data_IF_236798960816
#
_entry.id   IF_236798960816
#
_cell.length_a   1.000
_cell.length_b   1.000
_cell.length_c   1.000
_cell.angle_alpha   90.00
_cell.angle_beta   90.00
_cell.angle_gamma   90.00
#
_symmetry.space_group_name_H-M   'P 1'
#
loop_
_entity.id
_entity.type
_entity.pdbx_description
1 polymer ?
#
# COMPACT_ATOMS: atom_id res chain seq x y z
N UNK A 1 41.07 -52.13 -33.05
CA UNK A 1 39.81 -52.16 -32.46
C UNK A 1 39.12 -50.52 -32.93
N UNK A 2 38.42 -50.58 -34.12
CA UNK A 2 37.65 -48.93 -33.64
C UNK A 2 36.67 -48.92 -32.08
N UNK A 3 36.93 -47.25 -32.15
CA UNK A 3 36.13 -46.84 -30.71
C UNK A 3 34.90 -46.82 -31.25
N UNK A 4 34.08 -47.35 -30.34
CA UNK A 4 32.44 -47.69 -29.97
C UNK A 4 32.07 -46.19 -30.69
N UNK A 5 30.98 -45.93 -30.99
CA UNK A 5 30.35 -44.65 -31.20
C UNK A 5 29.88 -43.87 -29.84
N UNK A 6 29.97 -42.97 -29.69
CA UNK A 6 29.70 -41.92 -28.42
C UNK A 6 28.04 -42.10 -28.42
N UNK A 7 28.08 -42.67 -26.88
CA UNK A 7 26.68 -42.99 -26.32
C UNK A 7 26.24 -41.74 -25.75
N UNK A 8 24.69 -41.69 -26.00
CA UNK A 8 24.51 -40.52 -25.49
C UNK A 8 24.65 -40.07 -24.15
N UNK A 9 25.13 -40.76 -22.90
CA UNK A 9 25.78 -40.53 -22.20
C UNK A 9 27.41 -39.77 -22.23
N UNK A 10 28.03 -40.09 -23.29
CA UNK A 10 29.16 -39.52 -23.26
C UNK A 10 28.73 -38.24 -24.23
N UNK A 11 28.18 -38.15 -25.21
CA UNK A 11 27.26 -36.59 -25.35
C UNK A 11 27.01 -35.80 -24.39
N UNK A 12 25.79 -35.91 -23.44
CA UNK A 12 25.80 -35.48 -21.99
C UNK A 12 27.05 -35.14 -21.25
N UNK A 13 27.62 -35.72 -20.96
CA UNK A 13 28.76 -35.25 -20.57
C UNK A 13 29.73 -34.29 -20.78
N UNK A 14 30.26 -34.41 -22.28
CA UNK A 14 30.51 -33.48 -22.75
C UNK A 14 29.69 -32.00 -22.76
N UNK A 15 28.58 -32.02 -22.55
CA UNK A 15 27.37 -30.93 -22.87
C UNK A 15 28.03 -30.57 -21.43
N UNK A 16 27.76 -31.36 -20.40
CA UNK A 16 27.76 -30.90 -18.92
C UNK A 16 29.52 -30.26 -18.79
N UNK A 17 30.21 -30.69 -19.38
CA UNK A 17 32.27 -30.27 -19.42
C UNK A 17 31.98 -28.86 -20.04
N UNK A 18 31.51 -29.02 -20.85
CA UNK A 18 31.43 -27.78 -22.19
C UNK A 18 30.91 -26.44 -21.41
N UNK A 19 29.65 -27.11 -20.70
CA UNK A 19 28.85 -26.06 -19.47
C UNK A 19 29.16 -25.78 -18.26
N UNK A 20 30.55 -25.99 -17.64
CA UNK A 20 30.68 -26.02 -16.57
C UNK A 20 32.32 -25.31 -16.70
N UNK A 21 32.96 -25.57 -17.66
CA UNK A 21 33.71 -24.62 -18.15
C UNK A 21 33.36 -23.09 -18.70
N UNK A 22 32.11 -23.21 -19.60
CA UNK A 22 31.70 -21.76 -19.97
C UNK A 22 31.23 -21.07 -18.54
N UNK A 23 30.41 -21.77 -17.31
CA UNK A 23 30.27 -21.10 -15.74
C UNK A 23 31.73 -20.74 -15.17
N UNK A 24 32.41 -21.87 -15.52
CA UNK A 24 33.84 -20.83 -14.78
C UNK A 24 34.57 -19.67 -15.44
N UNK A 25 34.66 -19.65 -16.39
CA UNK A 25 34.29 -18.34 -17.39
C UNK A 25 33.36 -17.20 -17.46
N UNK A 26 32.48 -17.62 -17.29
CA UNK A 26 30.66 -16.72 -16.60
C UNK A 26 31.22 -16.27 -15.11
N UNK A 27 31.83 -17.10 -13.64
CA UNK A 27 32.15 -16.55 -13.07
C UNK A 27 33.04 -15.84 -12.47
N UNK A 28 34.30 -15.97 -13.58
CA UNK A 28 35.15 -15.23 -13.47
C UNK A 28 34.63 -13.70 -13.91
N UNK A 29 33.72 -13.37 -15.49
CA UNK A 29 33.22 -12.21 -15.72
C UNK A 29 32.18 -11.74 -15.23
N UNK A 30 31.22 -12.33 -14.54
CA UNK A 30 30.62 -11.80 -13.97
C UNK A 30 30.69 -10.88 -12.59
N UNK A 31 31.83 -11.77 -11.67
CA UNK A 31 32.19 -11.05 -10.15
C UNK A 31 33.04 -9.38 -10.51
N UNK A 32 32.86 -9.18 -11.60
CA UNK A 32 33.85 -8.37 -11.95
C UNK A 32 32.99 -7.00 -13.06
N UNK A 33 31.58 -7.76 -13.59
CA UNK A 33 30.94 -6.66 -14.82
C UNK A 33 29.56 -6.04 -14.18
N UNK A 34 29.68 -4.86 -14.08
CA UNK A 34 28.55 -3.83 -13.95
C UNK A 34 27.31 -4.14 -14.89
N UNK A 35 27.71 -4.83 -15.72
CA UNK A 35 26.79 -5.15 -16.90
C UNK A 35 26.24 -6.66 -16.10
N UNK A 36 26.48 -7.44 -15.41
CA UNK A 36 25.82 -7.85 -14.70
C UNK A 36 24.67 -7.80 -13.78
N UNK A 37 25.02 -6.88 -12.67
CA UNK A 37 24.23 -6.44 -11.84
C UNK A 37 22.93 -4.90 -12.69
N UNK A 38 22.93 -5.01 -14.16
CA UNK A 38 22.26 -3.81 -14.75
C UNK A 38 21.19 -4.78 -15.73
N UNK A 39 21.88 -6.26 -15.84
CA UNK A 39 21.39 -7.46 -16.25
C UNK A 39 20.22 -8.15 -15.45
N UNK A 40 20.93 -8.05 -14.31
CA UNK A 40 19.87 -9.09 -12.89
C UNK A 40 18.77 -8.00 -12.75
N UNK A 41 19.30 -6.42 -12.69
CA UNK A 41 17.85 -5.50 -12.81
C UNK A 41 17.01 -6.07 -13.79
N UNK A 42 17.47 -6.01 -14.88
CA UNK A 42 17.00 -6.41 -16.41
C UNK A 42 15.52 -7.29 -15.92
N UNK A 43 16.60 -8.72 -15.70
CA UNK A 43 15.31 -9.51 -15.57
C UNK A 43 14.91 -9.94 -14.11
N UNK A 44 14.89 -9.17 -13.57
CA UNK A 44 14.00 -8.79 -12.24
C UNK A 44 12.69 -8.17 -13.10
N UNK A 45 13.06 -6.81 -13.77
CA UNK A 45 11.76 -6.18 -14.21
C UNK A 45 11.05 -6.96 -15.56
N UNK A 46 11.72 -7.64 -16.12
CA UNK A 46 10.82 -8.45 -16.74
C UNK A 46 10.13 -9.50 -16.42
N UNK A 47 10.83 -10.71 -15.13
CA UNK A 47 9.81 -11.16 -14.21
C UNK A 47 8.73 -10.68 -13.55
N UNK A 48 9.17 -9.57 -12.99
CA UNK A 48 7.37 -8.94 -12.69
C UNK A 48 6.96 -8.28 -13.84
N UNK A 49 7.20 -8.21 -14.66
CA UNK A 49 6.49 -8.30 -15.93
C UNK A 49 5.84 -8.94 -16.58
N UNK A 50 6.08 -10.38 -16.44
CA UNK A 50 6.09 -11.54 -16.57
C UNK A 50 4.61 -11.89 -15.40
N UNK A 51 4.99 -11.83 -14.67
CA UNK A 51 4.23 -12.12 -13.41
C UNK A 51 2.02 -11.15 -13.68
N UNK A 52 3.00 -10.12 -13.77
CA UNK A 52 2.00 -9.03 -13.73
C UNK A 52 0.77 -9.69 -15.11
N UNK A 53 1.16 -9.76 -16.32
CA UNK A 53 0.99 -10.30 -17.30
C UNK A 53 0.01 -11.87 -17.50
N UNK A 54 0.36 -12.55 -16.50
CA UNK A 54 0.22 -13.67 -16.28
C UNK A 54 -1.53 -13.26 -15.15
N UNK A 55 -1.02 -12.72 -14.25
CA UNK A 55 -2.43 -12.01 -13.32
C UNK A 55 -3.38 -11.41 -14.24
N UNK A 56 -2.92 -10.36 -14.91
CA UNK A 56 -3.77 -10.43 -15.97
C UNK A 56 -4.88 -11.14 -17.08
N UNK A 57 -4.41 -11.85 -17.00
CA UNK A 57 -4.52 -13.12 -18.27
C UNK A 57 -5.09 -14.30 -17.07
N UNK A 58 -4.80 -14.81 -16.26
CA UNK A 58 -5.99 -15.18 -15.21
C UNK A 58 -7.19 -14.47 -14.83
N UNK A 59 -6.73 -13.39 -14.75
CA UNK A 59 -8.19 -12.16 -14.17
C UNK A 59 -9.16 -12.05 -15.18
N UNK A 60 -8.43 -12.01 -16.24
CA UNK A 60 -9.65 -12.11 -17.56
C UNK A 60 -10.43 -13.81 -18.21
N UNK A 61 -9.59 -14.85 -17.94
CA UNK A 61 -9.99 -16.17 -17.02
C UNK A 61 -10.97 -16.50 -16.06
N UNK A 62 -10.97 -15.45 -14.91
CA UNK A 62 -11.62 -15.51 -14.42
C UNK A 62 -12.82 -14.92 -14.24
N UNK A 63 -12.95 -13.16 -15.20
CA UNK A 63 -13.73 -12.77 -15.46
C UNK A 63 -14.54 -13.55 -16.53
N UNK A 64 -14.20 -14.39 -17.41
CA UNK A 64 -15.29 -14.81 -18.02
C UNK A 64 -15.68 -15.96 -18.06
N UNK A 65 -15.42 -16.62 -16.71
CA UNK A 65 -16.54 -17.45 -15.94
C UNK A 65 -16.96 -17.20 -14.96
N UNK A 66 -17.14 -15.75 -14.83
CA UNK A 66 -17.90 -15.12 -13.75
C UNK A 66 -17.49 -15.03 -12.52
N UNK A 67 -16.14 -15.64 -12.31
CA UNK A 67 -15.51 -15.74 -10.74
C UNK A 67 -14.82 -13.97 -10.16
N UNK A 68 -15.22 -14.06 -9.48
CA UNK A 68 -14.84 -12.81 -8.47
C UNK A 68 -13.05 -12.97 -8.52
N UNK A 69 -12.28 -11.79 -8.80
CA UNK A 69 -11.08 -11.95 -9.05
C UNK A 69 -10.64 -11.23 -8.10
N UNK A 70 -9.10 -11.06 -7.42
CA UNK A 70 -8.71 -11.01 -6.29
C UNK A 70 -8.64 -9.52 -6.33
N UNK A 71 -8.15 -8.79 -6.96
CA UNK A 71 -8.75 -7.22 -7.20
C UNK A 71 -10.01 -6.74 -7.24
N UNK A 72 -10.54 -7.29 -7.73
CA UNK A 72 -12.22 -7.11 -7.35
C UNK A 72 -12.87 -7.26 -6.00
N UNK A 73 -12.65 -8.36 -5.30
CA UNK A 73 -12.69 -8.15 -3.70
C UNK A 73 -12.10 -7.31 -2.84
N UNK A 74 -11.14 -6.65 -3.30
CA UNK A 74 -10.22 -5.77 -2.86
C UNK A 74 -10.78 -4.28 -2.59
N UNK A 75 -11.13 -4.04 -4.07
CA UNK A 75 -12.46 -3.15 -4.33
C UNK A 75 -13.36 -2.97 -3.91
N UNK A 76 -14.22 -4.09 -3.91
CA UNK A 76 -15.15 -4.13 -3.43
C UNK A 76 -15.41 -3.79 -1.63
N UNK A 77 -13.96 -4.21 -0.37
CA UNK A 77 -13.73 -4.21 0.25
C UNK A 77 -13.74 -2.67 0.79
N UNK A 78 -12.66 -1.82 -0.08
CA UNK A 78 -12.59 -0.63 -0.10
C UNK A 78 -13.87 0.19 -0.01
N UNK A 79 -14.70 0.01 -1.03
CA UNK A 79 -15.91 0.14 -1.04
C UNK A 79 -17.25 0.58 -0.02
N UNK A 80 -16.71 -0.95 1.05
CA UNK A 80 -17.56 -1.59 1.86
C UNK A 80 -17.11 -0.81 2.86
N UNK A 81 -15.93 -0.56 3.63
CA UNK A 81 -15.20 0.35 4.65
C UNK A 81 -15.68 1.63 4.14
N UNK A 82 -15.50 2.47 2.71
CA UNK A 82 -16.19 3.84 2.73
C UNK A 82 -17.90 3.94 2.97
N UNK A 83 -18.56 3.07 3.03
CA UNK A 83 -20.05 3.18 3.45
C UNK A 83 -19.82 2.97 4.88
N UNK A 84 -19.48 2.07 5.13
CA UNK A 84 -19.16 1.97 6.61
C UNK A 84 -18.89 3.16 7.21
N UNK A 85 -18.04 4.43 7.13
CA UNK A 85 -17.51 5.66 7.39
C UNK A 85 -18.80 6.96 7.61
N UNK A 86 -19.20 6.35 6.05
CA UNK A 86 -20.72 7.11 5.47
C UNK A 86 -22.06 6.64 6.75
N UNK A 87 -21.87 5.50 7.07
CA UNK A 87 -23.03 5.15 8.17
C UNK A 87 -22.71 5.42 9.18
N UNK A 88 -21.40 5.57 9.58
CA UNK A 88 -20.76 6.25 11.23
C UNK A 88 -21.18 7.90 11.51
N UNK A 89 -20.78 8.41 10.40
CA UNK A 89 -21.19 9.75 10.77
C UNK A 89 -22.79 9.98 10.07
N UNK A 90 -23.43 9.03 9.84
CA UNK A 90 -25.15 9.50 9.61
C UNK A 90 -25.35 9.55 10.87
N UNK A 91 -24.91 8.40 11.84
CA UNK A 91 -25.55 7.97 13.00
C UNK A 91 -25.25 8.84 13.97
N UNK A 92 -24.22 9.96 13.78
CA UNK A 92 -23.41 11.07 14.76
C UNK A 92 -24.40 12.02 14.65
N UNK A 93 -24.80 12.31 12.95
CA UNK A 93 -25.56 13.29 12.68
C UNK A 93 -26.95 13.40 13.01
N UNK A 94 -27.28 12.09 13.28
CA UNK A 94 -29.07 11.79 13.52
C UNK A 94 -28.82 11.92 15.02
N UNK A 95 -27.86 11.33 15.75
CA UNK A 95 -27.74 11.59 17.51
C UNK A 95 -27.53 13.01 17.95
N UNK A 96 -26.76 14.04 16.87
CA UNK A 96 -26.91 15.10 17.38
C UNK A 96 -28.14 15.98 16.88
N UNK A 97 -29.19 15.48 16.12
CA UNK A 97 -30.39 16.41 15.87
C UNK A 97 -31.43 15.54 16.65
N UNK A 98 -30.68 15.41 17.36
CA UNK A 98 -32.22 14.29 18.12
C UNK A 98 -32.01 14.67 20.31
N UNK A 99 -30.23 15.12 20.12
CA UNK A 99 -30.44 15.98 21.11
C UNK A 99 -30.51 17.57 21.04
N UNK A 100 -31.52 17.82 21.37
CA UNK A 100 -31.90 19.13 21.50
C UNK A 100 -30.36 19.81 21.88
N UNK A 101 -29.91 21.22 21.00
CA UNK A 101 -28.56 21.88 21.80
C UNK A 101 -29.02 22.50 22.81
N UNK A 102 -28.32 22.09 23.78
CA UNK A 102 -29.19 22.83 25.21
C UNK A 102 -28.73 24.18 25.24
N UNK A 103 -28.89 25.10 25.50
CA UNK A 103 -28.70 26.08 25.53
C UNK A 103 -27.42 26.66 26.46
N UNK A 104 -26.45 26.94 25.82
CA UNK A 104 -25.12 27.12 26.55
C UNK A 104 -25.73 28.29 27.27
N UNK A 105 -25.80 28.75 28.27
CA UNK A 105 -26.21 29.91 29.30
C UNK A 105 -25.18 30.47 29.15
N UNK A 106 -25.15 31.69 28.31
CA UNK A 106 -24.13 32.81 27.93
C UNK A 106 -23.77 32.79 29.78
N UNK A 107 -22.67 32.66 30.61
CA UNK A 107 -22.47 33.72 31.44
C UNK A 107 -22.42 34.89 31.39
N UNK A 108 -23.19 35.53 32.26
CA UNK A 108 -23.63 36.99 32.11
C UNK A 108 -22.26 37.59 32.86
N UNK A 109 -21.48 38.42 32.23
CA UNK A 109 -20.45 39.13 33.14
C UNK A 109 -21.05 40.04 34.60
N UNK A 110 -20.52 39.39 35.17
CA UNK A 110 -20.52 39.94 36.36
C UNK A 110 -20.55 41.03 36.77
N UNK A 111 -21.35 41.88 36.74
CA UNK A 111 -20.52 43.50 36.79
C UNK A 111 -19.98 44.24 38.18
N UNK A 112 -18.79 44.24 38.21
CA UNK A 112 -18.00 45.01 38.80
C UNK A 112 -17.97 46.54 38.85
N UNK A 113 -18.98 46.98 39.13
CA UNK A 113 -18.83 48.64 39.67
C UNK A 113 -19.41 48.61 41.01
N UNK A 114 -18.48 49.10 41.66
CA UNK A 114 -18.52 49.08 43.18
C UNK A 114 -19.01 50.60 42.92
N UNK A 115 -19.95 51.42 43.45
CA UNK A 115 -20.15 52.77 43.60
C UNK A 115 -18.60 53.40 44.16
N UNK A 116 -18.10 54.44 43.66
CA UNK A 116 -17.22 55.41 44.27
C UNK A 116 -17.91 56.02 45.28
N UNK A 117 -17.69 56.14 46.58
CA UNK A 117 -18.25 56.92 48.14
C UNK A 117 -17.25 57.53 47.63
N UNK A 118 -17.71 58.73 47.23
CA UNK A 118 -17.13 60.08 47.47
C UNK A 118 -17.11 60.68 48.81
N UNK A 119 -16.06 61.22 49.18
CA UNK A 119 -15.29 61.61 50.30
C UNK A 119 -15.80 63.39 50.24
N UNK A 120 -16.49 63.46 51.40
CA UNK A 120 -16.72 65.06 52.25
C UNK A 120 -16.71 66.12 51.74
N UNK A 121 -16.80 67.52 52.61
CA UNK A 121 -17.34 67.83 53.19
C UNK A 121 -18.62 69.50 53.30
N UNK A 122 -18.81 69.54 54.36
CA UNK A 122 -18.91 71.32 54.72
C UNK A 122 -20.77 71.35 54.47
N UNK A 123 -21.41 72.03 55.67
CA UNK A 123 -21.87 73.07 55.58
C UNK A 123 -22.36 73.33 57.01
N UNK A 124 -22.10 74.22 57.50
CA UNK A 124 -22.73 74.50 58.96
C UNK A 124 -24.02 75.49 58.98
N UNK A 125 -25.04 74.95 60.08
CA UNK A 125 -25.79 75.40 60.81
C UNK A 125 -26.69 75.28 61.89
#
# INVERSE_FOLDING_TARGET
MPKPPKSPTDMWQEFVAAWEHEMNDWSTRVTQSEQFSAAMGQATKYSLVAQKAMTEQMEKMLQSMNLPTRNQIDELSERMAALEDGLERLRIAVEREETPARPIARSEPKRTRKAPAGDTPDDAA
#
